data_IF_209981467090
#
_entry.id   IF_209981467090
#
_cell.length_a   1.000
_cell.length_b   1.000
_cell.length_c   1.000
_cell.angle_alpha   90.00
_cell.angle_beta   90.00
_cell.angle_gamma   90.00
#
_symmetry.space_group_name_H-M   'P 1'
#
loop_
_entity.id
_entity.type
_entity.pdbx_description
1 polymer ?
#
# COMPACT_ATOMS: atom_id res chain seq x y z
N UNK A 1 -39.98 -18.06 -57.11
CA UNK A 1 -38.93 -17.41 -56.61
C UNK A 1 -38.73 -18.34 -55.58
N UNK A 2 -37.55 -18.51 -55.01
CA UNK A 2 -36.97 -19.28 -53.83
C UNK A 2 -36.28 -18.27 -52.56
N UNK A 3 -36.97 -17.73 -52.07
CA UNK A 3 -36.65 -16.74 -50.76
C UNK A 3 -35.53 -17.55 -49.89
N UNK A 4 -34.01 -17.27 -49.92
CA UNK A 4 -32.72 -17.87 -49.01
C UNK A 4 -33.15 -16.63 -47.87
N UNK A 5 -33.24 -17.33 -46.85
CA UNK A 5 -33.51 -16.81 -45.51
C UNK A 5 -32.44 -16.80 -45.05
N UNK A 6 -30.84 -16.05 -44.74
CA UNK A 6 -29.79 -16.07 -44.15
C UNK A 6 -30.13 -15.95 -42.82
N UNK A 7 -29.85 -16.93 -42.09
CA UNK A 7 -29.21 -17.06 -40.42
C UNK A 7 -28.47 -16.79 -40.24
N UNK A 8 -28.30 -15.46 -39.66
CA UNK A 8 -27.09 -14.72 -39.21
C UNK A 8 -26.79 -15.00 -37.55
N UNK A 9 -26.19 -15.94 -37.32
CA UNK A 9 -25.90 -16.84 -36.01
C UNK A 9 -24.50 -15.61 -35.26
N UNK A 10 -25.18 -14.60 -34.26
CA UNK A 10 -24.95 -14.14 -33.50
C UNK A 10 -24.49 -15.26 -32.30
N UNK A 11 -22.35 -15.45 -32.12
CA UNK A 11 -21.58 -15.60 -31.42
C UNK A 11 -21.87 -14.70 -30.14
N UNK A 12 -22.36 -14.59 -29.00
CA UNK A 12 -22.46 -13.74 -27.48
C UNK A 12 -21.11 -14.79 -27.04
N UNK A 13 -19.77 -14.16 -27.25
CA UNK A 13 -18.72 -14.73 -26.50
C UNK A 13 -18.90 -14.06 -24.96
N UNK A 14 -19.58 -15.41 -24.02
CA UNK A 14 -19.47 -14.95 -22.69
C UNK A 14 -18.23 -14.88 -22.00
N UNK A 15 -17.20 -13.72 -22.14
CA UNK A 15 -15.94 -13.73 -21.32
C UNK A 15 -16.45 -13.99 -20.21
N UNK A 16 -15.87 -15.44 -19.48
CA UNK A 16 -16.32 -15.83 -18.10
C UNK A 16 -15.55 -14.55 -17.09
N UNK A 17 -15.71 -13.45 -16.19
CA UNK A 17 -14.83 -13.06 -15.57
C UNK A 17 -14.18 -13.92 -14.46
N UNK A 18 -13.53 -14.41 -14.54
CA UNK A 18 -12.85 -15.43 -13.59
C UNK A 18 -12.86 -14.58 -12.14
N UNK A 19 -13.34 -15.26 -10.96
CA UNK A 19 -13.45 -14.72 -9.71
C UNK A 19 -12.07 -14.73 -9.74
N UNK A 20 -12.17 -12.98 -9.43
CA UNK A 20 -10.52 -12.70 -8.30
C UNK A 20 -10.51 -13.83 -6.91
N UNK A 21 -9.29 -14.29 -7.22
CA UNK A 21 -9.19 -14.99 -5.65
C UNK A 21 -7.97 -14.35 -4.76
N UNK A 22 -9.26 -13.86 -3.58
CA UNK A 22 -8.06 -13.34 -2.99
C UNK A 22 -7.31 -14.01 -1.69
N UNK A 23 -6.22 -14.15 -2.04
CA UNK A 23 -5.46 -14.48 -0.79
C UNK A 23 -4.98 -13.87 0.74
N UNK A 24 -5.53 -14.03 1.46
CA UNK A 24 -5.65 -13.13 3.08
C UNK A 24 -3.99 -13.04 3.72
N UNK A 25 -3.56 -11.63 3.60
CA UNK A 25 -2.11 -11.24 3.93
C UNK A 25 -2.08 -11.48 5.14
N UNK A 26 -2.96 -11.68 6.08
CA UNK A 26 -2.74 -11.32 7.51
C UNK A 26 -4.48 -12.46 8.32
N UNK A 27 -3.39 -13.22 8.87
CA UNK A 27 -4.65 -14.56 9.69
C UNK A 27 -5.52 -13.94 11.06
N UNK A 28 -5.83 -12.54 11.01
CA UNK A 28 -6.25 -12.35 12.03
C UNK A 28 -6.03 -12.40 13.18
N UNK A 29 -5.18 -13.69 13.63
CA UNK A 29 -4.78 -14.44 14.64
C UNK A 29 -3.59 -13.98 15.39
N UNK A 30 -2.33 -14.33 14.07
CA UNK A 30 -0.94 -14.06 14.51
C UNK A 30 0.06 -13.24 13.42
N UNK A 31 1.02 -13.09 13.54
CA UNK A 31 2.06 -12.44 12.77
C UNK A 31 3.05 -13.63 11.70
N UNK A 32 2.32 -14.69 11.96
CA UNK A 32 3.09 -15.87 11.29
C UNK A 32 3.39 -15.26 9.44
N UNK A 33 4.31 -15.41 8.98
CA UNK A 33 4.78 -14.50 7.27
C UNK A 33 5.23 -13.33 7.58
N UNK A 34 5.17 -12.37 8.83
CA UNK A 34 5.83 -11.20 8.71
C UNK A 34 6.88 -11.15 9.69
N UNK A 35 7.50 -10.23 9.37
CA UNK A 35 9.01 -10.17 10.55
C UNK A 35 8.92 -8.36 10.62
N UNK A 36 9.76 -7.71 11.19
CA UNK A 36 10.27 -6.71 11.65
C UNK A 36 11.47 -6.31 11.28
N UNK A 37 11.42 -5.44 10.80
CA UNK A 37 12.77 -4.65 10.02
C UNK A 37 13.15 -3.41 10.58
N UNK A 38 14.18 -2.95 10.49
CA UNK A 38 14.99 -1.59 11.28
C UNK A 38 14.57 -1.17 12.16
N UNK A 39 13.79 -0.49 12.84
CA UNK A 39 13.40 0.29 14.49
C UNK A 39 12.49 -0.96 15.18
N UNK A 40 12.54 -0.10 16.56
CA UNK A 40 12.19 -0.98 17.74
C UNK A 40 10.43 -1.11 18.51
N UNK A 41 9.36 -0.34 16.96
CA UNK A 41 8.33 0.08 17.44
C UNK A 41 7.82 -1.58 17.46
N UNK A 42 6.70 -1.37 18.11
CA UNK A 42 6.01 -2.75 18.29
C UNK A 42 4.96 -3.14 17.50
N UNK A 43 4.55 -4.12 17.28
CA UNK A 43 3.48 -4.60 16.76
C UNK A 43 2.47 -5.96 17.61
N UNK A 44 0.90 -4.92 17.32
CA UNK A 44 0.36 -6.49 18.18
C UNK A 44 -0.63 -6.51 17.60
N UNK A 45 -1.76 -7.47 17.99
CA UNK A 45 -2.67 -8.23 17.16
C UNK A 45 -4.05 -7.35 18.64
N UNK A 46 -4.71 -6.59 17.97
CA UNK A 46 -5.97 -6.34 18.71
C UNK A 46 -7.24 -6.29 17.75
N UNK A 47 -8.23 -7.08 18.08
CA UNK A 47 -9.75 -7.12 17.65
C UNK A 47 -9.33 -7.96 16.34
N UNK A 48 -8.59 -8.73 15.85
CA UNK A 48 -7.93 -9.14 14.70
C UNK A 48 -7.14 -8.16 13.73
N UNK A 49 -6.98 -7.02 14.30
CA UNK A 49 -6.29 -5.95 13.14
C UNK A 49 -4.50 -5.88 13.65
N UNK A 50 -3.88 -5.72 12.84
CA UNK A 50 -2.42 -5.44 13.47
C UNK A 50 -2.87 -4.04 13.79
N UNK A 51 -1.95 -3.84 14.98
CA UNK A 51 -1.32 -2.53 15.70
C UNK A 51 -0.32 -2.06 15.37
N UNK A 52 0.27 -1.11 14.86
CA UNK A 52 1.78 -0.40 15.36
C UNK A 52 1.75 0.61 16.52
N UNK A 53 2.68 0.21 17.52
CA UNK A 53 2.58 1.32 18.21
C UNK A 53 3.86 1.99 18.02
N UNK A 54 3.80 3.27 18.36
CA UNK A 54 4.95 4.16 18.13
C UNK A 54 5.57 4.56 19.07
N UNK A 55 7.38 4.74 19.23
CA UNK A 55 8.32 4.27 19.68
C UNK A 55 9.10 5.45 20.09
N UNK A 56 8.97 6.41 21.02
CA UNK A 56 10.36 7.70 20.50
C UNK A 56 11.66 7.02 20.43
N UNK A 57 12.54 7.65 19.85
CA UNK A 57 14.06 7.34 19.74
C UNK A 57 14.51 5.87 18.71
N UNK A 58 13.38 5.55 18.31
CA UNK A 58 14.11 4.67 16.86
C UNK A 58 13.30 5.05 15.69
N UNK A 59 14.37 4.53 14.15
CA UNK A 59 14.19 5.06 12.91
C UNK A 59 12.99 4.08 12.81
N UNK A 60 12.21 4.74 11.48
CA UNK A 60 10.96 3.92 11.11
C UNK A 60 11.14 2.53 11.31
N UNK A 61 10.12 1.93 11.48
CA UNK A 61 9.87 0.48 11.88
C UNK A 61 9.19 -0.25 10.98
N UNK A 62 9.28 -1.03 10.37
CA UNK A 62 8.64 -1.94 9.44
C UNK A 62 8.12 -3.34 9.45
N UNK A 63 7.06 -3.61 9.41
CA UNK A 63 6.37 -5.03 9.93
C UNK A 63 6.00 -5.77 8.05
N UNK A 64 7.33 -6.36 7.31
CA UNK A 64 7.51 -6.82 6.13
C UNK A 64 6.98 -8.06 6.36
N UNK A 65 6.56 -8.85 5.01
CA UNK A 65 5.78 -9.89 4.85
C UNK A 65 7.04 -10.70 4.43
N UNK A 66 7.34 -12.01 4.93
CA UNK A 66 8.42 -12.90 4.55
C UNK A 66 8.76 -13.31 2.92
N UNK A 67 7.73 -12.97 2.48
CA UNK A 67 7.40 -13.26 0.95
C UNK A 67 7.35 -12.15 -0.21
N UNK A 68 8.09 -12.21 -0.88
CA UNK A 68 7.71 -10.89 -2.29
C UNK A 68 6.74 -11.35 -3.01
N UNK A 69 6.06 -10.19 -3.63
CA UNK A 69 4.93 -9.77 -4.41
C UNK A 69 5.54 -9.26 -6.05
N UNK A 70 5.17 -9.74 -6.99
CA UNK A 70 5.37 -8.78 -8.12
C UNK A 70 4.12 -8.29 -8.71
N UNK A 71 3.51 -8.91 -9.36
CA UNK A 71 2.04 -8.13 -9.67
C UNK A 71 1.11 -8.48 -8.66
N UNK A 72 0.37 -7.41 -8.11
CA UNK A 72 -0.73 -7.71 -6.59
C UNK A 72 -1.48 -6.78 -7.17
N UNK A 73 -2.95 -6.78 -6.50
CA UNK A 73 -3.45 -6.43 -6.13
C UNK A 73 -4.49 -6.26 -4.55
N UNK A 74 -3.67 -5.30 -3.56
CA UNK A 74 -3.82 -5.26 -2.20
C UNK A 74 -4.79 -4.31 -1.79
N UNK A 75 -5.98 -4.93 -1.18
CA UNK A 75 -6.91 -4.19 -0.44
C UNK A 75 -6.67 -4.30 0.86
N UNK A 76 -7.17 -2.89 1.56
CA UNK A 76 -6.89 -3.26 2.77
C UNK A 76 -7.97 -1.82 3.77
N UNK A 77 -7.87 -1.95 5.06
CA UNK A 77 -8.82 -1.47 5.95
C UNK A 77 -7.63 -0.85 6.70
N UNK A 78 -7.33 0.54 7.05
CA UNK A 78 -6.53 1.46 7.88
C UNK A 78 -7.13 2.75 8.81
N UNK A 79 -6.65 2.85 10.02
CA UNK A 79 -6.83 4.05 11.08
C UNK A 79 -5.40 4.28 11.30
N UNK A 80 -4.98 5.55 11.21
CA UNK A 80 -4.37 6.29 12.47
C UNK A 80 -4.76 7.04 13.54
N UNK A 81 -3.74 7.32 14.08
CA UNK A 81 -4.24 8.31 15.19
C UNK A 81 -4.08 10.07 14.52
N UNK A 82 -4.33 10.76 15.38
CA UNK A 82 -4.24 12.24 14.96
C UNK A 82 -2.40 11.85 14.73
N UNK A 83 -2.25 13.29 13.50
CA UNK A 83 -0.36 13.37 13.70
C UNK A 83 0.37 12.06 13.73
N UNK A 84 -0.03 10.61 13.78
CA UNK A 84 0.96 9.68 13.34
C UNK A 84 1.07 9.38 11.87
N UNK A 85 2.34 9.89 11.09
CA UNK A 85 2.54 9.46 9.60
C UNK A 85 2.63 8.29 9.78
N UNK A 86 2.26 7.10 8.74
CA UNK A 86 2.79 6.10 8.52
C UNK A 86 2.89 5.66 6.88
N UNK A 87 2.76 4.23 6.30
CA UNK A 87 2.96 4.13 5.04
C UNK A 87 2.70 2.28 5.00
N UNK A 88 2.46 1.96 3.94
CA UNK A 88 2.76 0.74 3.13
C UNK A 88 3.56 0.95 2.37
N UNK A 89 4.69 -0.06 2.10
CA UNK A 89 5.68 -0.44 1.54
C UNK A 89 5.10 -1.80 0.25
N UNK A 90 5.52 -1.10 -0.47
CA UNK A 90 5.05 -2.05 -1.87
C UNK A 90 6.38 -2.56 -2.76
N UNK A 91 6.98 -3.74 -3.03
CA UNK A 91 7.66 -4.20 -4.29
C UNK A 91 9.05 -3.55 -3.08
N UNK A 92 9.34 -3.63 -1.93
CA UNK A 92 10.31 -3.03 -1.04
C UNK A 92 11.06 -4.15 -1.14
N UNK A 93 12.31 -3.32 -0.63
CA UNK A 93 13.32 -4.55 -0.27
C UNK A 93 14.06 -3.92 1.00
N UNK A 94 15.43 -5.15 1.40
CA UNK A 94 16.00 -4.56 3.06
C UNK A 94 17.44 -5.04 3.04
N UNK A 95 18.21 -4.89 1.47
CA UNK A 95 19.70 -5.19 1.61
C UNK A 95 20.79 -4.79 2.16
N UNK A 96 21.80 -5.92 2.65
CA UNK A 96 22.36 -5.32 3.66
C UNK A 96 23.51 -4.72 3.20
N UNK A 97 23.71 -4.69 1.45
CA UNK A 97 24.77 -3.34 0.89
C UNK A 97 24.17 -2.24 0.84
N UNK A 98 22.83 -2.39 0.95
CA UNK A 98 22.17 -1.07 0.67
C UNK A 98 21.76 -0.31 1.94
N UNK A 99 22.48 0.90 2.60
CA UNK A 99 22.29 1.61 3.98
C UNK A 99 22.16 0.32 4.91
N UNK A 100 22.69 -0.77 5.29
CA UNK A 100 23.01 -1.70 6.59
C UNK A 100 21.76 -2.15 6.66
N UNK A 101 20.65 -3.01 5.48
CA UNK A 101 20.00 -3.42 5.44
C UNK A 101 18.46 -1.91 5.54
N UNK A 102 18.70 -1.13 6.05
CA UNK A 102 17.77 -0.04 5.16
C UNK A 102 16.50 -0.55 4.47
N UNK A 103 15.07 -0.43 5.36
CA UNK A 103 14.10 -0.71 4.17
C UNK A 103 14.03 0.53 3.02
N UNK A 104 13.59 -0.23 1.73
CA UNK A 104 13.67 0.82 0.85
C UNK A 104 12.43 0.65 -0.32
N UNK A 105 11.94 1.64 -1.33
CA UNK A 105 11.32 1.39 -1.92
C UNK A 105 9.64 1.89 -2.31
N UNK A 106 9.07 1.85 -3.16
CA UNK A 106 7.75 2.66 -3.33
C UNK A 106 6.93 2.24 -1.81
N UNK A 107 6.16 3.33 -1.63
CA UNK A 107 5.58 3.62 -0.39
C UNK A 107 4.06 4.52 -0.55
N UNK A 108 2.83 3.37 -0.47
CA UNK A 108 1.98 4.00 -0.45
C UNK A 108 1.66 4.77 0.95
N UNK A 109 1.69 6.54 0.98
CA UNK A 109 1.51 7.24 1.97
C UNK A 109 0.21 7.50 2.81
N UNK A 110 0.76 7.16 3.99
CA UNK A 110 -0.41 7.36 5.11
C UNK A 110 0.03 8.78 5.81
N UNK A 111 -0.62 10.15 5.57
CA UNK A 111 -0.01 11.53 5.84
C UNK A 111 -1.55 12.28 6.52
N UNK A 112 -1.46 12.49 7.86
CA UNK A 112 -2.81 13.01 8.25
C UNK A 112 -2.58 14.96 8.37
N UNK A 113 -1.23 14.85 8.51
CA UNK A 113 -1.12 16.11 8.35
C UNK A 113 -1.61 17.32 7.33
N UNK A 114 -2.07 18.28 7.77
CA UNK A 114 -2.21 19.22 6.50
C UNK A 114 -2.02 19.54 5.25
N UNK A 115 -0.74 18.90 5.28
CA UNK A 115 -0.34 18.61 3.66
C UNK A 115 -1.39 17.54 3.02
N UNK A 116 -1.82 17.02 3.76
CA UNK A 116 -3.12 15.99 3.01
C UNK A 116 -2.83 14.88 1.95
N UNK A 117 -1.45 14.04 1.76
CA UNK A 117 -0.72 13.19 0.59
C UNK A 117 -1.37 11.98 1.03
N UNK A 118 -2.01 11.38 1.80
CA UNK A 118 -2.45 10.32 1.96
C UNK A 118 -2.85 9.42 0.61
N UNK A 119 -2.11 8.33 -0.29
CA UNK A 119 -2.54 8.03 -1.29
C UNK A 119 -1.96 8.06 -2.17
N UNK A 120 -0.86 9.26 -1.94
CA UNK A 120 0.56 9.35 -2.60
C UNK A 120 1.33 8.27 -2.84
N UNK A 121 2.42 8.28 -3.49
CA UNK A 121 3.97 7.38 -3.71
C UNK A 121 4.60 7.61 -3.71
N UNK A 122 5.50 7.49 -2.42
CA UNK A 122 6.72 7.82 -1.78
C UNK A 122 7.51 6.80 -2.31
N UNK A 123 9.02 7.18 -2.73
CA UNK A 123 9.86 6.01 -2.69
C UNK A 123 10.60 6.38 -1.23
N UNK A 124 10.72 5.49 -0.38
CA UNK A 124 11.60 5.17 0.90
C UNK A 124 12.98 5.15 0.88
N UNK A 125 13.81 5.57 1.66
CA UNK A 125 15.39 5.78 1.38
C UNK A 125 15.61 5.72 0.04
N UNK A 126 14.90 6.40 -1.03
CA UNK A 126 15.48 6.03 -2.56
C UNK A 126 15.51 8.04 -3.19
N UNK A 127 14.47 7.89 -3.85
CA UNK A 127 14.14 9.42 -4.40
C UNK A 127 12.95 10.02 -3.70
N UNK A 128 12.22 10.03 -3.03
CA UNK A 128 11.68 10.66 -2.77
C UNK A 128 9.75 10.41 -3.12
N UNK A 129 9.95 11.63 -3.26
CA UNK A 129 8.09 11.73 -3.61
C UNK A 129 8.38 11.64 -5.26
N UNK A 130 7.30 10.44 -5.63
CA UNK A 130 7.13 10.49 -6.93
C UNK A 130 6.08 10.79 -7.40
N UNK A 131 4.88 10.89 -6.13
CA UNK A 131 3.35 10.87 -6.80
C UNK A 131 3.16 11.78 -5.89
N UNK A 132 3.16 13.40 -5.46
CA UNK A 132 2.66 13.68 -4.30
C UNK A 132 0.83 14.53 -4.75
N UNK A 133 0.13 14.77 -3.79
CA UNK A 133 -1.61 15.13 -4.03
C UNK A 133 -1.30 16.44 -4.18
N UNK A 134 0.05 17.82 -4.37
CA UNK A 134 -0.38 18.09 -5.81
C UNK A 134 -0.88 17.94 -7.05
N UNK A 135 0.32 16.69 -7.55
CA UNK A 135 -0.69 15.93 -8.50
C UNK A 135 -2.13 15.69 -8.97
N UNK A 136 -2.38 15.57 -8.07
CA UNK A 136 -4.06 14.82 -7.81
C UNK A 136 -4.74 15.91 -6.84
N UNK A 137 -5.07 16.92 -6.90
CA UNK A 137 -5.47 17.93 -5.54
C UNK A 137 -6.87 17.61 -5.41
N UNK A 138 -7.54 16.68 -6.31
CA UNK A 138 -9.01 16.41 -5.87
C UNK A 138 -8.82 15.16 -4.62
N UNK A 139 -7.96 14.26 -4.99
CA UNK A 139 -7.91 12.90 -3.93
C UNK A 139 -7.52 13.75 -2.69
N UNK A 140 -7.22 14.84 -2.07
CA UNK A 140 -6.46 15.14 -0.97
C UNK A 140 -7.85 14.83 0.17
N UNK A 141 -8.85 15.05 0.15
CA UNK A 141 -10.01 14.66 0.79
C UNK A 141 -10.47 13.33 1.12
N UNK A 142 -9.57 12.26 0.16
CA UNK A 142 -10.24 10.90 0.13
C UNK A 142 -9.86 10.04 1.25
N UNK A 143 -8.96 10.62 2.09
CA UNK A 143 -8.39 10.32 3.26
C UNK A 143 -9.11 10.80 4.83
N UNK A 144 -9.69 10.07 5.56
CA UNK A 144 -10.20 10.83 6.52
C UNK A 144 -10.02 10.33 7.98
N UNK A 145 -9.41 10.74 8.56
CA UNK A 145 -8.75 11.16 10.02
C UNK A 145 -8.83 10.84 11.21
N UNK A 146 -9.20 9.62 12.15
CA UNK A 146 -9.05 9.49 13.44
C UNK A 146 -10.31 8.74 12.84
N UNK A 147 -10.46 7.70 11.53
CA UNK A 147 -11.64 6.79 11.04
C UNK A 147 -10.98 6.03 10.27
N UNK A 148 -11.90 4.64 10.35
CA UNK A 148 -11.25 3.39 9.24
C UNK A 148 -11.94 4.09 8.01
N UNK A 149 -10.77 3.72 6.80
CA UNK A 149 -10.44 4.44 5.58
C UNK A 149 -10.30 2.89 4.87
N UNK A 150 -10.85 2.83 3.62
CA UNK A 150 -10.28 1.75 2.44
C UNK A 150 -9.15 2.27 1.54
N UNK A 151 -8.47 1.46 1.80
CA UNK A 151 -7.47 1.11 0.27
C UNK A 151 -7.50 0.28 -0.65
N UNK A 152 -7.18 0.82 -1.60
CA UNK A 152 -6.97 -0.28 -2.93
C UNK A 152 -5.30 0.33 -3.67
N UNK A 153 -4.22 -0.80 -3.73
CA UNK A 153 -3.30 -0.59 -4.61
C UNK A 153 -2.91 -1.85 -5.47
N UNK A 154 -3.08 -1.31 -7.02
CA UNK A 154 -2.76 -2.46 -8.10
C UNK A 154 -1.47 -2.52 -8.52
N UNK A 155 -0.53 -2.90 -8.30
CA UNK A 155 0.85 -2.71 -8.77
C UNK A 155 0.93 -4.08 -9.91
N UNK A 156 1.04 -3.56 -11.26
CA UNK A 156 1.02 -4.47 -12.28
C UNK A 156 1.75 -4.23 -12.99
N UNK A 157 2.82 -4.77 -13.67
CA UNK A 157 3.88 -4.62 -14.51
C UNK A 157 4.47 -3.18 -14.12
N UNK A 158 4.79 -2.30 -14.75
CA UNK A 158 5.31 -1.19 -14.16
C UNK A 158 4.66 -0.16 -13.58
N UNK A 159 2.81 -0.76 -13.52
CA UNK A 159 2.12 0.23 -13.77
C UNK A 159 1.70 0.20 -11.78
N UNK A 160 1.91 1.08 -11.38
CA UNK A 160 0.97 1.69 -9.53
C UNK A 160 -0.08 2.62 -9.59
N UNK A 161 -1.11 2.16 -9.33
CA UNK A 161 -1.90 3.07 -8.80
C UNK A 161 -2.78 2.72 -7.36
N UNK A 162 -3.35 3.89 -6.79
CA UNK A 162 -3.82 4.00 -5.61
C UNK A 162 -5.05 4.25 -5.46
N UNK A 163 -5.63 4.02 -4.30
CA UNK A 163 -7.27 4.35 -4.28
C UNK A 163 -7.46 4.40 -2.74
N UNK A 164 -8.13 5.40 -2.38
CA UNK A 164 -8.62 5.87 -1.11
C UNK A 164 -10.11 5.89 -0.60
N UNK A 165 -10.87 5.08 -0.14
CA UNK A 165 -12.26 5.26 -0.01
C UNK A 165 -13.12 5.09 -1.52
N UNK A 166 -12.25 4.48 -2.33
CA UNK A 166 -12.54 4.47 -3.91
C UNK A 166 -12.26 5.86 -4.97
N UNK A 167 -11.53 6.78 -4.27
CA UNK A 167 -11.16 7.93 -4.56
C UNK A 167 -9.65 7.48 -5.29
N UNK A 168 -9.58 8.19 -6.92
CA UNK A 168 -8.40 7.51 -7.38
C UNK A 168 -7.57 8.36 -6.37
N UNK A 169 -6.29 8.68 -5.98
CA UNK A 169 -5.06 9.01 -5.47
C UNK A 169 -3.99 9.20 -6.73
N UNK A 170 -3.27 8.34 -6.97
CA UNK A 170 -2.04 8.39 -7.27
C UNK A 170 -1.79 7.45 -8.89
N UNK A 171 -1.19 7.35 -9.58
CA UNK A 171 -0.84 6.64 -10.82
C UNK A 171 0.62 6.81 -11.05
N UNK A 172 1.42 5.70 -11.16
CA UNK A 172 2.61 6.08 -11.83
C UNK A 172 3.27 5.24 -12.60
N UNK A 173 4.33 5.38 -14.07
CA UNK A 173 5.23 4.05 -14.58
C UNK A 173 6.22 3.80 -13.98
N UNK A 174 7.16 2.98 -13.44
CA UNK A 174 8.08 2.98 -12.68
C UNK A 174 8.30 1.25 -13.01
N UNK A 175 9.90 1.38 -13.39
CA UNK A 175 10.22 -0.29 -13.07
C UNK A 175 11.64 -0.80 -12.63
N UNK A 176 11.72 0.50 -11.37
CA UNK A 176 13.04 0.30 -10.85
C UNK A 176 12.85 -0.94 -9.77
N UNK A 177 12.02 -1.37 -9.62
CA UNK A 177 11.43 -2.46 -8.65
C UNK A 177 10.23 -3.64 -8.76
N UNK A 178 10.25 -4.65 -9.59
CA UNK A 178 9.38 -5.47 -10.02
C UNK A 178 9.20 -6.33 -9.20
N UNK A 179 9.44 -6.56 -8.04
CA UNK A 179 8.75 -7.55 -6.54
C UNK A 179 10.04 -7.15 -5.62
N UNK A 180 9.26 -7.38 -4.22
CA UNK A 180 9.53 -6.78 -3.47
C UNK A 180 8.97 -7.44 -2.58
N UNK A 181 9.26 -7.42 -0.89
CA UNK A 181 8.23 -7.73 -0.14
C UNK A 181 6.82 -6.23 0.08
N UNK A 182 6.14 -6.53 0.71
CA UNK A 182 4.78 -5.46 1.56
C UNK A 182 5.28 -5.43 2.88
N UNK A 183 4.69 -4.12 3.36
CA UNK A 183 5.50 -3.57 4.77
C UNK A 183 4.49 -2.87 5.16
N UNK A 184 4.43 -3.02 6.60
CA UNK A 184 3.50 -1.79 7.30
C UNK A 184 3.96 -1.02 8.08
N UNK A 185 4.43 0.60 7.77
CA UNK A 185 5.32 1.18 8.52
C UNK A 185 4.75 1.93 10.02
N UNK A 186 5.73 1.83 10.82
CA UNK A 186 5.32 2.65 12.26
C UNK A 186 6.61 3.67 12.06
N UNK A 187 5.88 4.67 11.79
CA UNK A 187 7.13 6.20 11.46
C UNK A 187 7.89 6.41 12.83
N UNK A 188 9.14 7.17 12.49
CA UNK A 188 10.35 7.97 13.46
C UNK A 188 9.33 8.94 14.57
N UNK A 189 9.19 9.08 15.85
CA UNK A 189 9.04 9.79 16.33
C UNK A 189 10.36 10.40 16.91
N UNK A 190 10.62 11.54 16.67
CA UNK A 190 11.80 12.17 17.63
C UNK A 190 11.52 12.66 18.81
N UNK A 191 12.97 12.58 19.87
CA UNK A 191 12.45 12.79 21.24
C UNK A 191 11.91 14.52 21.43
N UNK A 192 11.74 15.19 20.69
CA UNK A 192 11.11 16.72 21.62
C UNK A 192 9.88 17.23 20.42
N UNK A 193 9.58 16.82 20.13
CA UNK A 193 8.04 16.96 18.93
C UNK A 193 6.52 16.79 19.52
N UNK A 194 6.43 15.65 20.64
CA UNK A 194 5.45 15.37 20.54
C UNK A 194 4.96 15.01 22.34
N UNK A 195 5.27 15.86 22.95
CA UNK A 195 5.03 16.11 23.94
C UNK A 195 3.25 17.26 23.92
#
# INVERSE_FOLDING_TARGET
MKKNIILTLLFFCVASLGAQDWEPLFNGKNLKGWKRLNGKAEYKIVDGAIVGVSKKGTPNTFLATTKNYGDFILEFSFKVDDDLNSGVQLRSESRKDYNNGRVHGYQFEIDPSTRAWSGGIYDEARRGWLYPLTLNPSAKSAFRNNAWNSARIEAVGNSIRTWINGIPCANIWDDRTPEGFIALQVHAIENDKDE
#
